data_IF_948204759573
#
_entry.id   IF_948204759573
#
_cell.length_a   1.000
_cell.length_b   1.000
_cell.length_c   1.000
_cell.angle_alpha   90.00
_cell.angle_beta   90.00
_cell.angle_gamma   90.00
#
_symmetry.space_group_name_H-M   'P 1'
#
loop_
_entity.id
_entity.type
_entity.pdbx_description
1 polymer ?
#
# COMPACT_ATOMS: atom_id res chain seq x y z
N UNK A 1 -28.51 6.46 29.81
CA UNK A 1 -27.98 5.22 29.49
C UNK A 1 -26.96 5.30 28.19
N UNK A 2 -26.30 4.71 29.04
CA UNK A 2 -25.36 4.10 27.49
C UNK A 2 -24.98 2.79 26.89
N UNK A 3 -25.27 2.73 25.84
CA UNK A 3 -24.95 1.29 24.79
C UNK A 3 -24.23 1.47 23.57
N UNK A 4 -23.12 1.44 23.49
CA UNK A 4 -22.09 0.84 22.51
C UNK A 4 -21.93 1.80 20.91
N UNK A 5 -21.06 2.57 21.42
CA UNK A 5 -20.32 2.61 20.03
C UNK A 5 -19.38 2.13 19.58
N UNK A 6 -19.13 1.31 18.23
CA UNK A 6 -18.93 0.31 18.41
C UNK A 6 -17.30 0.31 18.18
N UNK A 7 -16.27 -0.56 19.01
CA UNK A 7 -15.36 -0.66 18.70
C UNK A 7 -14.77 -2.56 18.97
N UNK A 8 -15.51 -2.73 17.48
CA UNK A 8 -15.46 -4.18 17.24
C UNK A 8 -13.67 -4.21 17.10
N UNK A 9 -12.68 -4.44 17.77
CA UNK A 9 -11.15 -4.86 17.78
C UNK A 9 -11.66 -6.21 16.90
N UNK A 10 -11.07 -5.34 16.00
CA UNK A 10 -10.32 -6.50 14.77
C UNK A 10 -9.12 -7.23 15.39
N UNK A 11 -8.84 -8.66 15.53
CA UNK A 11 -8.56 -8.89 17.22
C UNK A 11 -6.95 -9.24 16.42
N UNK A 12 -6.32 -8.39 15.05
CA UNK A 12 -5.23 -8.64 14.37
C UNK A 12 -4.61 -7.29 14.66
N UNK A 13 -3.43 -7.03 14.67
CA UNK A 13 -2.45 -5.69 14.28
C UNK A 13 -2.66 -5.42 12.87
N UNK A 14 -2.57 -4.16 12.39
CA UNK A 14 -2.21 -3.33 11.00
C UNK A 14 -1.21 -4.09 11.00
N UNK A 15 -1.20 -4.60 9.42
CA UNK A 15 0.07 -4.63 8.94
C UNK A 15 0.56 -3.78 8.39
N UNK A 16 1.59 -2.80 9.20
CA UNK A 16 2.16 -1.62 7.58
C UNK A 16 3.67 -1.77 8.24
N UNK A 17 3.85 -1.33 7.05
CA UNK A 17 5.85 -0.81 7.10
C UNK A 17 5.89 0.29 6.24
N UNK A 18 6.85 0.78 7.00
CA UNK A 18 6.64 2.41 6.83
C UNK A 18 8.51 2.30 6.51
N UNK A 19 9.00 2.81 6.00
CA UNK A 19 10.28 3.65 5.80
C UNK A 19 10.54 3.97 6.74
N UNK A 20 11.86 4.30 7.31
CA UNK A 20 12.33 5.65 8.34
C UNK A 20 12.51 6.74 7.75
N UNK A 21 12.81 7.07 6.88
CA UNK A 21 12.25 8.47 5.97
C UNK A 21 11.21 8.38 5.07
N UNK A 22 10.14 9.19 5.33
CA UNK A 22 9.08 9.57 4.23
C UNK A 22 9.30 10.48 3.17
N UNK A 23 8.62 10.46 2.27
CA UNK A 23 8.52 11.26 1.02
C UNK A 23 9.22 10.83 0.07
N UNK A 24 9.51 9.79 0.23
CA UNK A 24 9.98 8.70 -0.87
C UNK A 24 9.28 8.62 -1.95
N UNK A 25 9.16 8.01 -3.50
CA UNK A 25 8.04 7.53 -4.19
C UNK A 25 7.37 6.54 -3.56
N UNK A 26 7.67 5.38 -2.82
CA UNK A 26 7.10 4.93 -2.13
C UNK A 26 7.13 4.87 -0.56
N UNK A 27 6.54 5.30 0.41
CA UNK A 27 7.47 5.19 2.18
C UNK A 27 7.17 4.05 2.53
N UNK A 28 6.13 3.09 1.85
CA UNK A 28 5.73 1.89 2.95
C UNK A 28 4.52 0.74 2.12
N UNK A 29 4.04 -0.05 2.68
CA UNK A 29 3.47 -0.98 2.55
C UNK A 29 2.64 -1.02 3.31
N UNK A 30 1.04 -1.65 2.68
CA UNK A 30 0.00 -2.03 3.41
C UNK A 30 -0.56 -2.87 3.54
N UNK A 31 -0.79 -4.14 4.29
CA UNK A 31 -0.91 -5.99 3.98
C UNK A 31 -2.39 -5.66 4.68
N UNK A 32 -3.43 -5.66 4.26
CA UNK A 32 -5.08 -6.00 4.57
C UNK A 32 -5.16 -7.35 4.91
N UNK A 33 -6.12 -7.14 6.40
CA UNK A 33 -5.96 -9.19 6.17
C UNK A 33 -7.13 -9.84 5.70
N UNK A 34 -8.09 -8.70 5.16
CA UNK A 34 -9.45 -8.99 4.28
C UNK A 34 -9.33 -8.12 2.66
N UNK A 35 -10.15 -9.02 1.95
CA UNK A 35 -10.36 -8.18 0.56
C UNK A 35 -11.42 -6.78 0.60
N UNK A 36 -11.88 -6.26 2.32
CA UNK A 36 -12.44 -4.91 2.40
C UNK A 36 -11.79 -4.12 2.93
N UNK A 37 -10.65 -3.56 2.04
CA UNK A 37 -9.89 -2.31 2.24
C UNK A 37 -10.73 -1.25 3.60
N UNK A 38 -11.82 -1.12 2.88
CA UNK A 38 -12.72 0.00 3.18
C UNK A 38 -12.82 0.21 5.03
N UNK A 39 -13.16 -1.46 5.67
CA UNK A 39 -13.41 -1.83 6.90
C UNK A 39 -12.18 -1.87 7.88
N UNK A 40 -10.86 -1.87 7.27
CA UNK A 40 -9.31 -1.25 7.71
C UNK A 40 -9.03 -0.29 7.92
N UNK A 41 -9.81 0.59 6.45
CA UNK A 41 -8.63 1.61 6.55
C UNK A 41 -9.01 2.48 8.07
N UNK A 42 -10.32 2.46 8.95
CA UNK A 42 -9.81 3.37 9.74
C UNK A 42 -8.74 2.80 11.04
N UNK A 43 -8.79 1.51 10.64
CA UNK A 43 -7.53 1.20 11.45
C UNK A 43 -6.34 1.68 11.32
N UNK A 44 -6.04 1.25 10.17
CA UNK A 44 -4.54 1.84 9.29
C UNK A 44 -4.34 3.55 9.55
N UNK A 45 -5.83 4.52 9.54
CA UNK A 45 -5.47 6.06 9.69
C UNK A 45 -5.17 6.01 11.27
N UNK A 46 -5.77 4.99 12.07
CA UNK A 46 -5.09 5.57 13.74
C UNK A 46 -4.08 4.76 14.01
N UNK A 47 -3.29 3.86 13.30
CA UNK A 47 -1.70 3.76 13.70
C UNK A 47 -0.86 4.91 12.53
N UNK A 48 -1.30 5.44 11.45
CA UNK A 48 -0.60 6.48 10.82
C UNK A 48 -0.62 7.52 11.57
N UNK A 49 -1.75 8.37 12.20
CA UNK A 49 -2.12 9.40 12.79
C UNK A 49 -1.13 9.86 13.84
N UNK A 50 0.15 9.10 14.46
CA UNK A 50 1.13 9.25 15.22
C UNK A 50 2.42 9.63 14.22
N UNK A 51 2.38 9.41 13.19
CA UNK A 51 3.63 9.56 11.92
C UNK A 51 3.29 10.57 11.08
N UNK A 52 2.30 10.75 11.04
CA UNK A 52 1.53 12.11 10.38
C UNK A 52 0.76 13.69 10.50
N UNK A 53 0.35 12.92 12.18
CA UNK A 53 -0.40 14.16 12.74
C UNK A 53 -2.04 14.12 12.45
N UNK A 54 -2.88 14.72 12.32
CA UNK A 54 -4.67 14.42 11.88
C UNK A 54 -4.21 13.94 10.21
N UNK A 55 -5.17 13.17 9.51
CA UNK A 55 -5.21 12.88 8.74
C UNK A 55 -6.09 14.09 8.20
N UNK A 56 -5.36 14.52 6.82
CA UNK A 56 -6.31 15.63 6.33
C UNK A 56 -7.07 15.25 4.79
N UNK A 57 -6.40 14.14 4.38
CA UNK A 57 -6.95 13.77 2.82
C UNK A 57 -6.24 12.51 2.48
N UNK A 58 -7.09 11.57 2.20
CA UNK A 58 -6.13 10.32 1.38
C UNK A 58 -6.78 9.62 -0.11
N UNK A 59 -6.12 9.33 -0.94
CA UNK A 59 -6.45 9.33 -2.05
C UNK A 59 -6.17 7.66 -2.44
N UNK A 60 -6.62 7.17 -3.05
CA UNK A 60 -6.68 5.84 -3.72
C UNK A 60 -6.68 5.85 -5.87
N UNK A 61 -5.68 5.27 -6.02
CA UNK A 61 -5.82 5.11 -7.47
C UNK A 61 -6.14 3.68 -7.98
N UNK A 62 -7.59 3.58 -7.32
CA UNK A 62 -7.93 2.38 -7.89
C UNK A 62 -9.85 2.50 -7.02
N UNK A 63 -10.99 2.09 -8.17
CA UNK A 63 -12.28 2.10 -7.44
C UNK A 63 -12.10 0.76 -6.70
N UNK A 64 -13.67 0.81 -6.23
CA UNK A 64 -14.40 -0.20 -5.47
C UNK A 64 -14.81 -1.51 -6.44
N UNK A 65 -14.66 -1.10 -7.69
CA UNK A 65 -15.59 -1.65 -9.28
C UNK A 65 -13.68 -2.58 -9.56
N UNK A 66 -12.75 -2.13 -9.66
CA UNK A 66 -11.56 -2.81 -10.13
C UNK A 66 -10.88 -3.95 -9.04
N UNK A 67 -10.87 -5.50 -9.45
CA UNK A 67 -10.48 -6.41 -9.25
C UNK A 67 -9.09 -6.34 -8.11
N UNK A 68 -8.62 -7.34 -6.96
CA UNK A 68 -7.44 -7.01 -6.64
C UNK A 68 -6.70 -7.67 -7.36
N UNK A 69 -5.34 -6.95 -7.32
CA UNK A 69 -4.13 -7.24 -8.24
C UNK A 69 -3.86 -8.98 -7.49
N UNK A 70 -3.46 -9.78 -8.57
CA UNK A 70 -2.52 -10.92 -8.21
C UNK A 70 -1.01 -10.55 -7.91
N UNK A 71 0.06 -10.53 -7.52
CA UNK A 71 1.25 -10.30 -7.35
C UNK A 71 2.11 -11.37 -8.18
N UNK A 72 1.35 -12.74 -8.53
CA UNK A 72 2.22 -13.49 -9.65
C UNK A 72 2.19 -13.08 -10.62
N UNK A 73 0.69 -12.43 -11.56
CA UNK A 73 0.16 -12.47 -12.91
C UNK A 73 1.04 -10.83 -12.84
N UNK A 74 1.58 -10.02 -11.51
CA UNK A 74 2.61 -9.14 -12.50
C UNK A 74 3.82 -9.24 -12.89
N UNK A 75 4.50 -10.59 -12.47
CA UNK A 75 5.82 -10.45 -13.08
C UNK A 75 5.66 -11.35 -14.40
N UNK A 76 4.62 -12.35 -14.83
CA UNK A 76 4.73 -13.11 -15.71
C UNK A 76 4.16 -12.09 -16.92
N UNK A 77 3.57 -10.57 -16.37
CA UNK A 77 2.79 -9.74 -17.31
C UNK A 77 1.83 -10.30 -18.47
N UNK A 78 0.84 -11.45 -17.88
CA UNK A 78 0.24 -11.97 -18.22
C UNK A 78 -0.69 -11.67 -18.49
N UNK A 79 -1.95 -11.08 -19.29
CA UNK A 79 -3.22 -10.63 -20.02
C UNK A 79 -3.57 -12.14 -19.57
N UNK A 80 -4.46 -11.83 -18.24
CA UNK A 80 -5.36 -12.87 -17.97
C UNK A 80 -6.40 -14.05 -19.10
N UNK A 81 -6.33 -14.95 -18.86
CA UNK A 81 -7.30 -15.38 -19.78
C UNK A 81 -8.37 -15.03 -20.44
N UNK A 82 -9.05 -14.03 -19.65
CA UNK A 82 -9.99 -13.47 -19.73
C UNK A 82 -10.03 -12.16 -20.32
N UNK A 83 -9.21 -11.24 -20.47
CA UNK A 83 -9.48 -10.02 -21.08
C UNK A 83 -9.26 -9.30 -19.99
N UNK A 84 -9.23 -9.76 -18.81
CA UNK A 84 -9.26 -8.27 -17.82
C UNK A 84 -8.25 -7.63 -17.50
N UNK A 85 -8.26 -6.87 -17.50
CA UNK A 85 -6.89 -5.81 -17.71
C UNK A 85 -6.13 -5.99 -16.64
N UNK A 86 -4.69 -5.83 -16.84
CA UNK A 86 -3.61 -6.57 -15.80
C UNK A 86 -4.23 -4.96 -14.60
N UNK A 87 -4.18 -5.63 -13.66
CA UNK A 87 -4.83 -4.59 -12.27
C UNK A 87 -3.87 -4.22 -12.11
N UNK A 88 -3.43 -2.96 -11.87
CA UNK A 88 -2.24 -1.65 -11.83
C UNK A 88 -2.08 -2.04 -10.69
N UNK A 89 -1.22 -1.60 -9.78
CA UNK A 89 -0.70 -1.94 -8.64
C UNK A 89 -1.38 -0.56 -7.64
N UNK A 90 -1.86 -1.32 -6.60
CA UNK A 90 -3.10 -0.92 -5.65
C UNK A 90 -2.09 0.59 -4.73
N UNK A 91 -2.34 1.78 -5.08
CA UNK A 91 -1.27 2.68 -4.32
C UNK A 91 -2.54 3.29 -3.29
N UNK A 92 -1.95 4.19 -2.51
CA UNK A 92 -2.98 4.85 -1.04
C UNK A 92 -1.90 5.90 -1.27
N UNK A 93 -2.52 7.15 -1.36
CA UNK A 93 -1.74 8.42 -0.25
C UNK A 93 -2.36 8.84 0.44
N UNK A 94 -1.56 8.72 2.03
CA UNK A 94 -2.06 9.34 3.49
C UNK A 94 -1.92 11.04 3.12
N UNK A 95 -1.90 12.05 3.46
CA UNK A 95 -1.89 12.95 3.41
C UNK A 95 -1.90 13.42 5.42
N UNK A 96 -1.21 13.39 5.88
CA UNK A 96 -1.47 14.17 7.40
C UNK A 96 -1.23 16.03 7.62
N UNK A 97 -1.53 16.51 8.48
CA UNK A 97 -0.79 17.81 8.67
C UNK A 97 0.35 18.48 8.83
N UNK A 98 1.63 17.22 8.99
CA UNK A 98 3.12 17.28 9.12
C UNK A 98 3.32 16.65 7.87
N UNK A 99 3.74 15.51 7.24
CA UNK A 99 4.09 15.07 6.51
C UNK A 99 2.96 14.06 5.61
N UNK A 100 3.18 13.31 4.41
CA UNK A 100 2.28 12.26 3.38
C UNK A 100 3.25 11.20 3.60
N UNK A 101 2.33 9.94 3.11
CA UNK A 101 2.71 8.67 3.06
C UNK A 101 2.05 8.15 1.64
N UNK A 102 2.99 7.51 1.07
CA UNK A 102 2.46 6.81 0.29
C UNK A 102 2.56 5.28 0.18
N UNK A 103 1.77 4.30 -0.05
CA UNK A 103 1.75 2.90 0.34
C UNK A 103 1.51 2.45 -0.50
N UNK A 104 1.86 1.28 -1.00
CA UNK A 104 1.64 0.18 -1.48
C UNK A 104 0.69 -1.01 -1.01
N UNK A 105 -0.86 -1.40 -1.62
CA UNK A 105 -1.36 -1.95 -0.83
C UNK A 105 -1.01 -3.51 -1.23
N UNK A 106 -1.18 -4.53 -0.41
CA UNK A 106 -0.67 -5.79 -0.76
C UNK A 106 -1.91 -6.51 -1.11
N UNK A 107 -2.20 -6.96 -2.12
CA UNK A 107 -3.57 -8.01 -2.00
C UNK A 107 -3.38 -8.90 -0.44
N UNK A 108 -4.67 -9.38 -0.02
CA UNK A 108 -4.88 -9.86 1.21
C UNK A 108 -4.43 -11.35 0.91
N UNK A 109 -4.95 -11.71 -0.02
CA UNK A 109 -4.58 -13.44 -0.41
C UNK A 109 -2.85 -13.73 -1.13
N UNK A 110 -2.24 -12.79 -1.12
CA UNK A 110 -0.67 -13.06 -1.49
C UNK A 110 -0.07 -13.39 -0.49
N UNK A 111 0.82 -14.58 -0.70
CA UNK A 111 1.59 -15.59 0.14
C UNK A 111 1.90 -15.14 1.35
N UNK A 112 2.41 -15.48 2.03
CA UNK A 112 2.57 -14.75 3.23
C UNK A 112 4.85 -14.73 3.25
N UNK A 113 5.09 -15.41 2.62
CA UNK A 113 6.46 -14.86 2.11
C UNK A 113 7.08 -13.72 0.53
N UNK A 114 6.23 -13.64 0.13
CA UNK A 114 5.63 -12.60 -0.66
C UNK A 114 5.71 -11.77 -0.35
N UNK A 115 4.00 -11.39 0.24
CA UNK A 115 4.00 -10.62 1.14
C UNK A 115 4.95 -9.39 2.01
N UNK A 116 5.43 -10.19 2.78
CA UNK A 116 6.42 -9.62 3.98
C UNK A 116 7.85 -9.49 2.89
N UNK A 117 8.41 -10.06 2.21
CA UNK A 117 8.97 -9.57 0.97
C UNK A 117 8.59 -7.95 0.70
N UNK A 118 7.56 -8.00 -0.11
CA UNK A 118 7.22 -7.19 -0.48
C UNK A 118 7.20 -5.46 0.46
N UNK A 119 6.63 -5.75 1.31
CA UNK A 119 6.75 -5.08 2.60
C UNK A 119 7.93 -4.77 2.82
N UNK A 120 8.63 -5.47 2.91
CA UNK A 120 9.89 -5.48 3.35
C UNK A 120 10.97 -4.08 2.27
N UNK A 121 10.70 -4.29 1.28
CA UNK A 121 11.13 -3.79 -0.38
C UNK A 121 10.84 -2.12 -0.01
N UNK A 122 8.99 -2.10 -0.26
CA UNK A 122 8.60 -1.10 0.15
C UNK A 122 8.85 -0.23 1.72
N UNK A 123 8.96 -0.50 2.29
CA UNK A 123 9.80 0.39 3.59
C UNK A 123 10.93 0.05 3.56
N UNK A 124 11.97 0.23 2.22
CA UNK A 124 13.20 0.05 2.38
C UNK A 124 14.21 -0.35 3.45
N UNK A 125 13.78 -1.80 4.07
CA UNK A 125 14.09 -2.16 4.82
C UNK A 125 15.12 -3.51 4.44
N UNK A 126 16.28 -3.71 5.60
CA UNK A 126 17.17 -4.77 4.84
C UNK A 126 16.62 -6.22 4.38
N UNK A 127 16.61 -6.74 3.60
CA UNK A 127 16.58 -7.78 3.29
C UNK A 127 18.18 -9.01 3.31
N UNK A 128 17.38 -10.12 4.09
CA UNK A 128 18.90 -11.13 4.19
C UNK A 128 19.20 -11.50 2.81
N UNK A 129 20.55 -11.74 2.64
CA UNK A 129 21.34 -12.01 1.28
C UNK A 129 20.79 -13.28 0.89
N UNK A 130 20.08 -14.89 1.57
CA UNK A 130 19.28 -15.58 1.40
C UNK A 130 18.23 -15.39 1.01
N UNK A 131 17.38 -14.63 1.06
CA UNK A 131 16.08 -14.33 0.53
C UNK A 131 16.24 -13.70 -0.46
N UNK A 132 17.45 -12.52 -0.48
CA UNK A 132 17.75 -11.82 -2.13
C UNK A 132 17.97 -12.83 -3.49
N UNK A 133 18.32 -13.91 -3.00
CA UNK A 133 18.73 -14.79 -4.23
C UNK A 133 17.02 -15.48 -4.22
N UNK A 134 16.06 -15.27 -3.80
CA UNK A 134 14.61 -16.26 -4.00
C UNK A 134 13.92 -15.55 -4.93
N UNK A 135 13.43 -16.81 -6.21
CA UNK A 135 12.35 -15.69 -6.98
C UNK A 135 11.57 -14.52 -6.13
N UNK A 136 10.95 -15.43 -5.30
CA UNK A 136 10.13 -14.51 -4.70
C UNK A 136 10.66 -13.17 -4.09
N UNK A 137 12.01 -12.58 -4.30
CA UNK A 137 12.18 -11.61 -3.67
C UNK A 137 12.35 -10.70 -5.48
N UNK A 138 13.22 -11.46 -6.45
CA UNK A 138 12.37 -10.64 -7.34
C UNK A 138 11.43 -10.41 -8.19
N UNK A 139 10.19 -11.22 -7.68
CA UNK A 139 9.10 -10.76 -7.78
C UNK A 139 8.76 -9.39 -6.80
N UNK A 140 9.39 -9.74 -5.91
CA UNK A 140 9.05 -8.43 -5.15
C UNK A 140 9.71 -7.13 -4.98
N UNK A 141 10.63 -6.82 -5.94
CA UNK A 141 11.57 -6.26 -6.73
C UNK A 141 10.92 -5.72 -7.61
N UNK A 142 10.28 -6.52 -8.19
CA UNK A 142 9.45 -6.28 -9.87
C UNK A 142 8.11 -5.95 -9.70
N UNK A 143 7.73 -5.79 -8.47
CA UNK A 143 6.18 -5.42 -7.61
C UNK A 143 6.64 -4.27 -7.61
N UNK A 144 7.86 -3.80 -6.91
CA UNK A 144 8.02 -2.34 -6.35
C UNK A 144 8.28 -1.41 -7.13
N UNK A 145 8.85 -1.65 -8.11
CA UNK A 145 9.25 -1.08 -9.86
C UNK A 145 8.45 -0.24 -10.17
N UNK A 146 7.04 -1.27 -10.78
CA UNK A 146 5.87 -0.92 -11.30
C UNK A 146 5.28 -0.21 -10.18
N UNK A 147 4.92 -0.50 -9.23
CA UNK A 147 4.49 0.25 -8.25
C UNK A 147 4.90 1.97 -8.25
N UNK A 148 6.09 1.30 -7.92
CA UNK A 148 6.96 3.36 -8.36
C UNK A 148 6.49 3.68 -9.64
N UNK A 149 6.37 3.21 -10.52
CA UNK A 149 6.08 3.67 -11.93
C UNK A 149 4.53 4.41 -11.82
N UNK A 150 4.19 3.00 -11.35
CA UNK A 150 2.63 4.17 -11.19
C UNK A 150 2.47 5.04 -10.34
N UNK A 151 3.29 4.87 -9.38
CA UNK A 151 3.13 5.91 -8.32
C UNK A 151 3.18 7.74 -8.94
N UNK A 152 4.24 7.65 -9.93
CA UNK A 152 5.05 8.87 -10.62
C UNK A 152 3.71 9.11 -11.87
N UNK A 153 2.86 8.18 -12.33
CA UNK A 153 2.10 8.30 -13.14
C UNK A 153 0.46 9.05 -12.03
N UNK A 154 0.59 8.54 -11.47
CA UNK A 154 -0.64 8.49 -10.65
C UNK A 154 -0.68 10.29 -10.07
N UNK A 155 0.66 10.48 -9.47
CA UNK A 155 0.86 11.42 -8.60
C UNK A 155 1.46 12.63 -9.59
N UNK A 156 1.62 12.18 -10.61
CA UNK A 156 2.26 13.71 -11.91
C UNK A 156 0.94 14.02 -12.01
N UNK A 157 -0.08 13.61 -12.15
CA UNK A 157 -1.27 14.35 -12.84
C UNK A 157 -2.25 15.02 -11.49
N UNK A 158 -1.67 14.86 -9.96
CA UNK A 158 -2.15 15.05 -9.15
C UNK A 158 -1.40 16.98 -8.78
N UNK A 159 -2.50 17.78 -8.67
CA UNK A 159 -2.15 19.63 -8.58
C UNK A 159 -1.09 19.37 -6.95
N UNK A 160 -0.04 19.72 -6.96
CA UNK A 160 0.73 19.99 -5.18
C UNK A 160 -0.46 20.18 -4.13
N UNK A 161 -0.41 19.25 -3.82
CA UNK A 161 -1.50 19.74 -1.64
C UNK A 161 -1.11 20.63 -1.29
N UNK A 162 0.16 21.40 -1.42
CA UNK A 162 0.23 22.38 -0.62
C UNK A 162 0.18 23.99 -1.47
N UNK A 163 -0.68 23.76 -2.24
CA UNK A 163 -0.67 25.00 -2.81
C UNK A 163 -0.86 26.77 -2.37
N UNK A 164 -0.44 26.53 -1.35
CA UNK A 164 -0.03 28.35 -0.69
C UNK A 164 0.96 28.96 -2.25
N UNK A 165 -0.04 29.34 -3.02
CA UNK A 165 0.15 30.75 -3.38
C UNK A 165 0.62 31.65 -3.13
N UNK A 166 1.72 32.03 -3.19
CA UNK A 166 2.78 33.23 -2.85
C UNK A 166 1.94 34.39 -4.00
#
# INVERSE_FOLDING_TARGET
MNGLNGTRRLASPVRLALARQLGTDIDGAWWPHTGSVANELPELVGVLHRSLGEVVDIRVNWSSAEGQLDLDSIVTGTRGPTGMKLSRPRLMMVAGRDTCVKLLVVPCKTSQSLGALVMRCAAAMPVEEMERRTPAYETADRVLRVAQLESARWLGHLPDPTGIRV
#
